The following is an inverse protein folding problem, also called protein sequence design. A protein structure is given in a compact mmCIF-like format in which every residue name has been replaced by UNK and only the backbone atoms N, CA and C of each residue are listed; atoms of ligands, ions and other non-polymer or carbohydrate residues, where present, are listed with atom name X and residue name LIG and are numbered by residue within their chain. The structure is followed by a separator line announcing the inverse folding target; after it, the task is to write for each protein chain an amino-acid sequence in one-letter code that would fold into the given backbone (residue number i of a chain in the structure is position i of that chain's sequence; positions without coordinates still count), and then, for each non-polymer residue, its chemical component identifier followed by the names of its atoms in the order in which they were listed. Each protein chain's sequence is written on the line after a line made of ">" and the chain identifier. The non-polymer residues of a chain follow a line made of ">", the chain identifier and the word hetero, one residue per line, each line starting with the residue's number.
data_IF_867782652022
#
_entry.id   IF_867782652022
#
_cell.length_a   1.000
_cell.length_b   1.000
_cell.length_c   1.000
_cell.angle_alpha   90.00
_cell.angle_beta   90.00
_cell.angle_gamma   90.00
#
_symmetry.space_group_name_H-M   'P 1'
#
loop_
_entity.id
_entity.type
_entity.pdbx_description
1 polymer ?
#
# COMPACT_ATOMS: atom_id res chain seq x y z
N UNK A 1 -9.25 -8.54 -0.94
CA UNK A 1 -9.64 -9.97 -1.27
C UNK A 1 -8.42 -10.87 -2.29
N UNK A 2 -7.78 -9.90 -2.44
CA UNK A 2 -6.96 -10.36 -3.77
C UNK A 2 -5.15 -10.71 -3.24
N UNK A 3 -4.87 -9.87 -1.95
CA UNK A 3 -3.29 -10.08 -1.87
C UNK A 3 -2.77 -11.06 -0.38
N UNK A 4 -3.04 -10.71 0.84
CA UNK A 4 -2.64 -11.49 2.41
C UNK A 4 -4.27 -11.90 2.96
N UNK A 5 -4.99 -11.86 2.95
CA UNK A 5 -6.30 -12.15 3.57
C UNK A 5 -6.40 -13.75 3.23
N UNK A 6 -6.81 -14.79 4.10
CA UNK A 6 -7.37 -15.62 4.40
C UNK A 6 -7.61 -16.52 3.08
N UNK A 7 -8.80 -15.78 2.36
CA UNK A 7 -9.19 -16.47 1.18
C UNK A 7 -8.66 -15.43 0.39
N UNK A 8 -9.05 -16.03 -1.35
CA UNK A 8 -9.31 -15.20 -2.46
C UNK A 8 -10.70 -15.81 -3.50
N UNK A 9 -10.69 -14.83 -3.90
CA UNK A 9 -12.21 -14.88 -4.81
C UNK A 9 -11.54 -15.84 -6.14
N UNK A 10 -12.16 -16.99 -6.50
CA UNK A 10 -12.32 -17.64 -7.84
C UNK A 10 -13.04 -16.64 -9.08
N UNK A 11 -12.66 -16.95 -10.22
CA UNK A 11 -13.28 -16.52 -11.65
C UNK A 11 -14.56 -16.60 -11.46
N UNK A 12 -15.60 -17.45 -10.88
CA UNK A 12 -17.08 -17.18 -10.82
C UNK A 12 -16.96 -16.46 -9.99
N UNK A 13 -16.56 -15.54 -9.53
CA UNK A 13 -16.92 -14.25 -8.86
C UNK A 13 -17.72 -15.07 -7.61
N UNK A 14 -18.02 -16.30 -7.27
CA UNK A 14 -18.98 -17.00 -6.27
C UNK A 14 -17.96 -17.64 -5.42
N UNK A 15 -17.09 -18.51 -5.40
CA UNK A 15 -16.51 -19.44 -4.54
C UNK A 15 -15.17 -19.08 -3.96
N UNK A 16 -14.61 -19.23 -2.88
CA UNK A 16 -13.00 -19.14 -2.35
C UNK A 16 -12.21 -19.85 -2.35
N UNK A 17 -10.89 -19.77 -2.23
CA UNK A 17 -9.95 -20.66 -1.94
C UNK A 17 -9.01 -20.03 -1.07
N UNK A 18 -8.42 -21.16 -0.33
CA UNK A 18 -7.51 -20.73 0.94
C UNK A 18 -6.33 -20.25 0.43
N UNK A 19 -5.74 -19.20 0.84
CA UNK A 19 -4.64 -18.19 0.76
C UNK A 19 -3.49 -19.11 1.72
N UNK A 20 -2.51 -19.45 0.92
CA UNK A 20 -1.63 -20.77 1.86
C UNK A 20 -0.30 -19.33 2.53
N UNK A 21 -0.11 -18.33 2.03
CA UNK A 21 0.57 -17.27 2.91
C UNK A 21 -0.06 -15.95 3.19
N UNK A 22 -1.06 -16.07 3.59
CA UNK A 22 -1.95 -15.33 4.11
C UNK A 22 -1.24 -14.81 5.63
N UNK A 23 -1.56 -13.65 5.56
CA UNK A 23 -0.87 -12.71 6.66
C UNK A 23 -1.32 -13.07 8.20
N UNK A 24 -2.52 -13.26 8.27
CA UNK A 24 -2.92 -14.07 9.68
C UNK A 24 -2.36 -15.39 9.97
N UNK A 25 -1.45 -15.67 9.21
CA UNK A 25 -0.39 -17.09 10.04
C UNK A 25 0.44 -16.09 10.95
N UNK A 26 0.78 -14.59 11.37
CA UNK A 26 1.64 -14.38 11.74
C UNK A 26 0.77 -13.67 12.57
N UNK A 27 0.20 -12.65 12.24
CA UNK A 27 -0.55 -12.17 13.23
C UNK A 27 -1.96 -12.28 12.93
N UNK A 28 -2.91 -11.57 13.89
CA UNK A 28 -4.20 -10.84 14.04
C UNK A 28 -4.51 -9.80 12.99
N UNK A 29 -4.90 -9.91 11.94
CA UNK A 29 -5.02 -9.40 10.76
C UNK A 29 -6.65 -8.28 10.62
N UNK A 30 -6.30 -7.15 10.91
CA UNK A 30 -7.82 -6.01 10.94
C UNK A 30 -7.47 -5.74 9.55
N UNK A 31 -9.01 -5.80 8.93
CA UNK A 31 -8.86 -5.12 7.56
C UNK A 31 -9.84 -3.84 7.76
N UNK A 32 -9.56 -2.73 7.40
CA UNK A 32 -10.76 -1.68 7.89
C UNK A 32 -10.94 -0.65 6.43
N UNK A 33 -12.38 -0.42 5.74
CA UNK A 33 -12.07 0.19 4.46
C UNK A 33 -12.39 1.64 5.47
N UNK A 34 -11.58 2.23 4.61
CA UNK A 34 -11.79 4.01 5.40
C UNK A 34 -11.30 4.52 4.23
N UNK A 35 -11.82 5.93 4.05
CA UNK A 35 -12.59 6.51 4.44
C UNK A 35 -13.93 6.59 4.34
N UNK A 36 -14.81 6.52 5.09
CA UNK A 36 -16.23 6.69 4.50
C UNK A 36 -16.82 6.65 3.21
N UNK A 37 -17.72 5.71 2.53
CA UNK A 37 -18.02 5.83 1.26
C UNK A 37 -16.77 4.77 0.73
N UNK A 38 -15.83 4.18 1.33
CA UNK A 38 -15.14 3.18 0.64
C UNK A 38 -15.55 1.84 1.01
N UNK A 39 -15.57 0.81 0.06
CA UNK A 39 -16.34 -0.27 0.03
C UNK A 39 -17.84 -0.26 0.78
N UNK A 40 -18.05 -0.64 1.74
CA UNK A 40 -19.28 -0.89 2.90
C UNK A 40 -19.18 0.16 4.05
N UNK A 41 -18.08 1.08 4.11
CA UNK A 41 -18.14 2.02 4.61
C UNK A 41 -19.04 3.07 4.68
N UNK A 42 -19.87 4.00 5.35
CA UNK A 42 -21.11 4.84 5.49
C UNK A 42 -20.85 5.82 5.93
N UNK A 43 -21.44 7.11 6.01
CA UNK A 43 -21.65 7.98 6.42
C UNK A 43 -23.51 8.58 6.48
N UNK A 44 -23.86 8.94 7.07
CA UNK A 44 -25.10 9.96 6.90
C UNK A 44 -25.03 11.30 6.74
N UNK A 45 -23.64 11.59 6.65
CA UNK A 45 -23.75 13.10 6.57
C UNK A 45 -23.13 13.08 5.01
N UNK A 46 -23.35 14.33 3.84
CA UNK A 46 -22.86 14.22 3.05
C UNK A 46 -21.43 14.71 2.93
N UNK A 47 -21.54 15.95 3.89
CA UNK A 47 -19.89 16.83 4.02
C UNK A 47 -18.60 15.81 4.34
N UNK A 48 -19.19 14.19 5.10
CA UNK A 48 -18.12 13.58 4.68
C UNK A 48 -17.52 12.96 3.83
N UNK A 49 -18.27 12.83 2.54
CA UNK A 49 -17.53 12.40 0.94
C UNK A 49 -17.64 14.14 0.15
N UNK A 50 -17.39 14.99 0.76
CA UNK A 50 -17.37 16.25 -0.07
C UNK A 50 -16.04 16.68 0.56
N UNK A 51 -15.71 16.68 1.90
CA UNK A 51 -14.82 17.29 2.64
C UNK A 51 -13.91 16.49 3.33
N UNK A 52 -14.03 15.64 2.59
CA UNK A 52 -12.65 14.54 3.60
C UNK A 52 -11.54 14.59 3.04
N UNK A 53 -10.51 13.80 3.69
CA UNK A 53 -9.24 14.29 3.84
C UNK A 53 -8.59 13.45 4.52
N UNK A 54 -6.82 13.85 4.69
CA UNK A 54 -5.90 13.21 5.00
C UNK A 54 -6.16 12.84 6.73
N UNK A 55 -6.55 13.82 7.41
CA UNK A 55 -6.69 14.22 9.14
C UNK A 55 -8.00 13.64 9.43
N UNK A 56 -9.16 13.96 8.64
CA UNK A 56 -10.51 13.04 8.85
C UNK A 56 -10.26 12.00 8.70
N UNK A 57 -9.20 11.45 8.32
CA UNK A 57 -9.63 9.81 8.13
C UNK A 57 -8.77 9.92 9.12
N UNK A 58 -7.45 10.03 9.57
CA UNK A 58 -6.95 9.69 10.80
C UNK A 58 -7.61 9.56 12.07
N UNK A 59 -8.48 10.85 11.90
CA UNK A 59 -9.35 10.88 13.52
C UNK A 59 -10.40 9.99 13.42
N UNK A 60 -10.85 9.43 12.23
CA UNK A 60 -11.81 8.67 12.42
C UNK A 60 -11.29 7.33 12.45
N UNK A 61 -10.43 6.86 11.95
CA UNK A 61 -9.67 5.81 12.15
C UNK A 61 -9.14 5.79 13.55
N UNK A 62 -8.58 6.37 14.33
CA UNK A 62 -8.13 6.62 15.64
C UNK A 62 -9.87 6.39 16.66
N UNK A 63 -10.82 6.88 16.25
CA UNK A 63 -11.93 6.54 17.05
C UNK A 63 -12.37 5.06 16.73
N UNK A 64 -12.62 4.98 15.24
CA UNK A 64 -12.83 3.59 15.11
C UNK A 64 -11.85 2.35 16.15
N UNK A 65 -10.43 2.28 16.35
CA UNK A 65 -9.94 1.64 16.60
C UNK A 65 -9.45 1.47 18.63
N UNK A 66 -10.21 3.16 18.97
CA UNK A 66 -10.59 2.79 20.52
C UNK A 66 -12.05 1.97 20.66
N UNK A 67 -12.69 2.34 19.79
CA UNK A 67 -14.06 1.55 20.16
C UNK A 67 -14.25 0.09 19.65
N UNK A 68 -13.28 -0.34 18.67
CA UNK A 68 -12.87 -1.72 18.53
C UNK A 68 -12.07 -2.77 19.25
N UNK A 69 -11.33 -1.72 19.87
CA UNK A 69 -10.89 -2.41 21.38
C UNK A 69 -11.37 -2.50 22.50
N UNK A 70 -12.76 -1.25 22.94
CA UNK A 70 -13.73 -1.56 23.77
C UNK A 70 -14.51 -2.53 23.38
N UNK A 71 -15.09 -3.05 22.18
CA UNK A 71 -16.13 -4.46 21.77
C UNK A 71 -14.94 -5.66 21.80
N UNK A 72 -13.58 -5.47 21.75
CA UNK A 72 -12.89 -6.77 21.72
C UNK A 72 -11.66 -6.40 22.92
N UNK A 73 -11.84 -6.73 23.78
CA UNK A 73 -10.88 -6.12 25.06
C UNK A 73 -9.68 -7.09 25.10
N UNK A 74 -9.56 -8.27 24.46
CA UNK A 74 -8.60 -9.43 24.51
C UNK A 74 -7.92 -9.05 23.45
N UNK A 75 -8.16 -7.78 23.10
CA UNK A 75 -6.50 -7.71 21.95
C UNK A 75 -6.23 -6.33 22.74
N UNK A 76 -6.68 -5.43 24.03
CA UNK A 76 -6.15 -4.69 24.67
C UNK A 76 -4.56 -5.20 25.42
N UNK A 77 -3.50 -4.15 25.21
CA UNK A 77 -2.49 -4.43 25.37
C UNK A 77 -1.58 -5.13 24.34
N UNK A 78 -1.83 -5.65 23.13
CA UNK A 78 -0.81 -6.61 22.68
C UNK A 78 -0.39 -5.44 21.49
N UNK A 79 0.68 -5.65 21.34
CA UNK A 79 1.59 -5.37 20.44
C UNK A 79 0.56 -5.11 19.51
N UNK A 80 1.01 -3.76 18.91
CA UNK A 80 -0.23 -2.83 17.77
C UNK A 80 0.84 -2.35 16.29
N UNK A 81 0.67 -3.18 15.71
CA UNK A 81 1.50 -2.10 14.05
C UNK A 81 0.40 -1.81 13.03
N UNK A 82 0.87 -1.00 12.43
CA UNK A 82 0.09 -0.29 11.19
C UNK A 82 0.41 -0.98 9.92
N UNK A 83 0.17 -1.41 9.11
CA UNK A 83 0.17 -1.42 7.78
C UNK A 83 0.03 -1.49 7.24
N UNK A 84 0.05 -1.19 5.59
CA UNK A 84 -0.45 -0.23 4.69
C UNK A 84 0.54 -0.59 3.45
N UNK A 85 -0.28 0.01 2.15
CA UNK A 85 0.29 -0.02 0.64
C UNK A 85 -0.23 1.38 -0.16
N UNK A 86 0.13 1.97 -0.94
CA UNK A 86 0.08 2.84 -2.02
C UNK A 86 0.10 4.33 -1.41
N UNK A 87 -1.46 4.87 -1.25
CA UNK A 87 -1.63 5.85 -0.66
C UNK A 87 -1.93 5.67 0.60
N UNK A 88 -1.93 4.39 1.55
CA UNK A 88 -1.73 4.15 2.94
C UNK A 88 -0.32 4.25 3.46
N UNK A 89 0.59 5.34 2.42
CA UNK A 89 1.72 5.88 2.96
C UNK A 89 1.82 7.76 3.78
N UNK A 90 0.56 7.96 3.39
CA UNK A 90 -0.02 8.72 3.91
C UNK A 90 -1.20 8.45 5.14
N UNK A 91 -2.32 7.62 5.08
CA UNK A 91 -2.99 7.03 6.35
C UNK A 91 -2.51 5.93 7.19
N UNK A 92 -1.38 5.23 6.98
CA UNK A 92 -0.45 4.75 7.74
C UNK A 92 0.16 5.84 9.13
N UNK A 93 1.24 6.72 8.54
CA UNK A 93 2.03 7.81 9.52
C UNK A 93 1.00 8.62 9.81
N UNK A 94 0.05 8.81 9.61
CA UNK A 94 -0.93 9.99 9.82
C UNK A 94 -1.64 9.64 11.02
N UNK A 95 -2.31 8.05 10.86
CA UNK A 95 -2.64 7.56 11.90
C UNK A 95 -1.60 6.98 13.20
N UNK A 96 -1.03 6.35 12.79
CA UNK A 96 0.40 6.34 13.42
C UNK A 96 0.73 7.84 14.74
N UNK A 97 0.46 9.09 13.68
CA UNK A 97 1.18 10.13 14.50
C UNK A 97 -0.37 10.34 15.73
N UNK A 98 -1.32 10.46 15.24
CA UNK A 98 -3.15 10.65 16.13
C UNK A 98 -2.89 9.27 17.26
N UNK A 99 -2.32 7.98 17.06
CA UNK A 99 -2.86 7.24 17.92
C UNK A 99 -1.19 7.49 19.39
N UNK A 100 0.13 8.16 18.53
CA UNK A 100 1.13 8.75 20.26
C UNK A 100 0.45 10.41 20.24
N UNK A 101 -0.10 11.02 19.55
CA UNK A 101 -0.39 12.54 20.08
C UNK A 101 -1.40 12.14 21.26
N UNK A 102 -2.41 11.29 21.34
CA UNK A 102 -3.13 10.87 22.23
C UNK A 102 -2.96 9.82 23.23
N UNK A 103 -2.34 8.94 22.91
CA UNK A 103 -1.18 8.46 24.30
C UNK A 103 -0.56 9.23 25.23
N UNK A 104 0.15 10.19 24.56
CA UNK A 104 0.78 11.20 25.58
C UNK A 104 -0.38 12.30 26.11
N UNK A 105 -1.43 13.14 25.52
CA UNK A 105 -2.20 13.15 25.95
C UNK A 105 -2.82 12.71 27.43
N UNK A 106 -3.47 11.67 27.00
CA UNK A 106 -4.20 10.82 27.78
C UNK A 106 -3.04 10.09 29.62
N UNK A 107 -1.91 10.47 28.94
CA UNK A 107 -0.66 10.40 29.60
C UNK A 107 -0.40 8.55 30.27
N UNK A 108 -1.03 7.83 29.37
CA UNK A 108 -1.18 6.54 28.99
C UNK A 108 -0.90 5.99 28.06
N UNK A 109 -0.86 4.43 27.82
CA UNK A 109 -0.98 3.76 26.62
C UNK A 109 -2.36 3.49 26.61
N UNK A 110 -3.00 4.11 25.11
CA UNK A 110 -4.32 3.73 25.08
C UNK A 110 -4.15 2.23 23.85
N UNK A 111 -3.35 2.59 22.74
CA UNK A 111 -2.90 1.71 21.72
C UNK A 111 -1.62 1.30 21.88
N UNK A 112 -1.03 0.27 22.42
CA UNK A 112 0.18 -0.21 22.22
C UNK A 112 0.90 -0.12 20.51
N UNK A 113 1.45 1.09 20.17
CA UNK A 113 1.91 0.94 19.07
C UNK A 113 3.38 0.78 18.55
N UNK A 114 3.89 -0.09 18.07
CA UNK A 114 5.36 -1.10 17.83
C UNK A 114 5.81 -0.49 16.70
N UNK A 115 5.27 -0.07 15.39
CA UNK A 115 5.80 0.10 14.51
C UNK A 115 4.76 0.07 13.15
N UNK A 116 5.61 0.68 12.09
CA UNK A 116 4.57 0.95 10.42
C UNK A 116 5.14 0.03 9.83
N UNK A 117 4.25 -0.67 8.49
CA UNK A 117 4.71 -1.37 7.73
C UNK A 117 4.47 -0.90 6.52
N UNK A 118 4.71 -0.22 5.30
CA UNK A 118 3.90 0.72 4.16
C UNK A 118 5.05 0.17 3.01
N UNK A 119 3.94 -0.70 2.30
CA UNK A 119 4.50 -1.11 0.83
C UNK A 119 3.92 -0.05 -0.30
N UNK A 120 5.11 -0.16 -1.29
CA UNK A 120 5.07 0.68 -2.60
C UNK A 120 4.27 2.21 -2.32
N UNK A 121 4.87 2.85 -1.16
CA UNK A 121 3.66 3.87 -0.47
C UNK A 121 4.50 5.37 -1.37
N UNK A 122 3.18 5.90 -1.05
CA UNK A 122 3.46 7.58 -1.47
C UNK A 122 4.05 8.53 -0.25
N UNK A 123 5.00 8.77 -0.27
CA UNK A 123 5.66 9.49 0.93
C UNK A 123 5.57 10.95 0.22
N UNK A 124 6.24 11.28 -0.75
CA UNK A 124 6.81 12.64 -1.16
C UNK A 124 6.73 12.95 -2.58
N UNK A 125 5.65 13.81 -3.05
CA UNK A 125 5.22 13.98 -4.17
C UNK A 125 5.92 13.94 -5.50
N UNK A 126 6.70 15.06 -5.07
CA UNK A 126 8.24 15.49 -5.69
C UNK A 126 8.94 14.18 -6.11
N UNK A 127 9.40 13.88 -5.02
CA UNK A 127 10.44 12.56 -5.49
C UNK A 127 9.74 11.16 -5.88
N UNK A 128 8.36 11.01 -5.87
CA UNK A 128 7.21 9.80 -5.97
C UNK A 128 7.32 10.05 -7.52
N UNK A 129 6.57 11.10 -8.16
CA UNK A 129 6.79 11.69 -9.55
C UNK A 129 8.20 11.77 -10.46
N UNK A 130 9.13 11.96 -9.39
CA UNK A 130 10.19 12.40 -9.99
C UNK A 130 11.03 10.61 -10.55
N UNK A 131 10.84 9.48 -9.71
CA UNK A 131 10.68 8.02 -9.34
C UNK A 131 10.34 7.61 -9.96
N UNK A 132 9.45 8.06 -10.23
CA UNK A 132 8.13 7.15 -11.42
C UNK A 132 8.74 7.47 -12.82
N UNK A 133 9.21 8.40 -13.20
CA UNK A 133 9.61 8.67 -15.02
C UNK A 133 10.65 8.24 -15.06
N UNK A 134 11.73 8.35 -13.96
CA UNK A 134 13.20 7.37 -13.67
C UNK A 134 12.94 6.32 -13.83
N UNK A 135 11.90 5.68 -13.33
CA UNK A 135 11.53 3.87 -13.45
C UNK A 135 11.22 4.09 -14.61
N UNK A 136 10.17 4.44 -15.28
CA UNK A 136 10.02 4.56 -17.17
C UNK A 136 11.06 4.22 -18.16
N UNK A 137 12.06 4.93 -17.60
CA UNK A 137 13.17 4.77 -19.21
C UNK A 137 14.18 4.32 -18.48
N UNK A 138 14.49 3.68 -17.32
CA UNK A 138 15.60 2.85 -16.40
C UNK A 138 14.87 1.41 -17.15
N UNK A 139 13.28 1.06 -17.64
CA UNK A 139 12.95 -0.22 -18.15
C UNK A 139 12.54 0.13 -19.57
N UNK A 140 12.88 0.76 -20.41
CA UNK A 140 12.84 1.19 -21.20
C UNK A 140 11.51 1.34 -21.96
N UNK A 141 10.21 1.83 -21.32
CA UNK A 141 9.23 2.09 -20.96
C UNK A 141 8.40 3.41 -21.91
N UNK A 142 9.70 4.22 -21.76
CA UNK A 142 9.63 5.33 -22.63
C UNK A 142 11.39 5.53 -22.96
N UNK A 143 11.24 6.11 -23.69
CA UNK A 143 12.89 6.74 -24.91
C UNK A 143 13.45 7.57 -23.64
N UNK A 144 14.92 7.37 -23.74
CA UNK A 144 15.90 8.36 -23.36
C UNK A 144 15.59 9.13 -23.28
N UNK A 145 15.17 10.47 -24.55
CA UNK A 145 14.58 11.60 -24.97
C UNK A 145 13.60 11.78 -24.20
N UNK A 146 12.78 10.97 -24.06
CA UNK A 146 11.31 11.31 -23.11
C UNK A 146 11.64 11.50 -21.81
N UNK A 147 12.46 10.69 -20.99
CA UNK A 147 13.18 10.57 -19.89
C UNK A 147 13.49 11.57 -19.84
N UNK A 148 14.66 12.32 -20.40
CA UNK A 148 15.38 13.60 -20.15
C UNK A 148 15.20 14.85 -20.28
N UNK A 149 14.01 14.68 -21.57
CA UNK A 149 12.90 16.19 -21.84
C UNK A 149 12.22 16.07 -20.21
N UNK A 150 11.62 15.03 -19.79
CA UNK A 150 10.19 15.51 -18.71
C UNK A 150 11.19 15.93 -17.62
N UNK A 151 12.37 14.99 -17.53
CA UNK A 151 13.29 15.29 -16.43
C UNK A 151 13.72 16.93 -16.23
N UNK A 152 14.18 17.35 -17.40
CA UNK A 152 14.49 19.10 -17.54
C UNK A 152 13.48 19.75 -17.28
N UNK A 153 12.27 19.34 -18.09
CA UNK A 153 11.45 20.44 -18.44
C UNK A 153 10.11 20.66 -17.80
N UNK A 154 10.03 19.82 -16.91
CA UNK A 154 8.64 19.62 -15.90
C UNK A 154 9.15 20.08 -14.16
N UNK A 155 7.93 20.60 -13.88
CA UNK A 155 8.49 21.44 -12.64
C UNK A 155 7.46 20.30 -11.63
N UNK A 156 8.31 19.44 -10.46
CA UNK A 156 8.32 18.36 -9.68
C UNK A 156 7.73 18.68 -8.32
N UNK A 157 7.93 20.55 -8.34
CA UNK A 157 7.31 21.09 -6.91
C UNK A 157 5.76 20.29 -6.49
N UNK A 158 5.51 20.71 -5.44
CA UNK A 158 3.83 19.93 -5.40
C UNK A 158 3.17 21.45 -5.61
N UNK A 159 3.17 22.51 -5.26
CA UNK A 159 2.74 23.57 -5.14
C UNK A 159 2.72 24.07 -6.98
N UNK A 160 3.74 23.39 -7.78
CA UNK A 160 3.16 23.40 -9.48
C UNK A 160 2.33 23.75 -10.03
N UNK A 161 1.55 24.54 -10.41
CA UNK A 161 -0.16 24.89 -10.92
C UNK A 161 0.13 24.88 -12.29
N UNK A 162 1.33 25.19 -13.25
CA UNK A 162 1.37 25.01 -14.66
C UNK A 162 2.64 23.80 -14.98
N UNK A 163 2.40 23.51 -16.18
CA UNK A 163 3.57 23.04 -16.52
C UNK A 163 4.12 23.43 -18.04
N UNK A 164 5.34 23.52 -18.60
CA UNK A 164 5.30 24.10 -20.07
C UNK A 164 5.11 22.99 -21.05
N UNK A 165 4.80 23.50 -22.10
CA UNK A 165 4.27 22.75 -23.45
C UNK A 165 5.08 21.71 -24.00
N UNK A 166 6.42 21.70 -23.60
CA UNK A 166 7.59 20.34 -23.51
C UNK A 166 7.18 19.18 -22.71
N UNK A 167 6.91 20.17 -21.37
CA UNK A 167 6.86 18.85 -20.71
C UNK A 167 5.76 18.41 -20.70
N UNK A 168 4.61 18.95 -21.11
CA UNK A 168 3.52 18.04 -21.53
C UNK A 168 2.88 17.31 -22.02
N UNK A 169 4.14 17.81 -23.81
CA UNK A 169 4.11 16.44 -24.78
C UNK A 169 4.91 15.30 -23.87
N UNK A 170 6.21 15.30 -23.27
CA UNK A 170 6.81 14.26 -23.10
C UNK A 170 5.82 13.60 -22.27
N UNK A 171 5.12 14.25 -20.99
CA UNK A 171 4.17 13.21 -20.50
C UNK A 171 3.50 12.75 -21.23
N UNK A 172 2.50 13.07 -22.37
CA UNK A 172 1.58 12.35 -22.99
C UNK A 172 2.53 11.09 -23.58
N UNK A 173 3.67 11.43 -24.31
CA UNK A 173 4.62 10.05 -24.94
C UNK A 173 4.61 9.11 -23.87
N UNK A 174 4.88 9.66 -22.62
CA UNK A 174 4.90 8.56 -21.36
C UNK A 174 3.58 7.92 -21.17
N UNK A 175 2.84 8.44 -21.13
CA UNK A 175 1.73 7.92 -20.82
C UNK A 175 1.26 7.10 -21.83
N UNK A 176 1.42 7.19 -23.31
CA UNK A 176 0.60 6.53 -24.41
C UNK A 176 1.16 5.25 -24.31
N UNK A 177 2.55 4.96 -24.02
CA UNK A 177 3.17 3.81 -23.71
C UNK A 177 3.35 2.92 -22.66
N UNK A 178 2.73 3.81 -21.04
CA UNK A 178 2.46 2.98 -19.77
C UNK A 178 1.13 2.28 -20.34
N UNK A 179 -0.29 2.65 -21.34
CA UNK A 179 -1.21 2.43 -21.74
C UNK A 179 -1.64 1.41 -22.00
N UNK A 180 -0.51 0.59 -22.97
CA UNK A 180 0.00 -0.74 -23.78
C UNK A 180 0.63 -1.59 -22.11
N UNK A 181 0.35 -1.49 -20.73
CA UNK A 181 1.11 -2.30 -19.89
C UNK A 181 0.00 -1.72 -18.71
N UNK A 182 0.33 -2.71 -17.72
CA UNK A 182 -0.06 -3.03 -15.73
C UNK A 182 0.99 -1.87 -15.51
N UNK A 183 0.56 -0.62 -15.40
CA UNK A 183 1.51 -0.15 -14.50
C UNK A 183 2.11 -0.35 -13.05
N UNK A 184 0.98 -1.05 -12.63
CA UNK A 184 1.17 -1.67 -11.28
C UNK A 184 1.99 -3.00 -10.83
N UNK A 185 2.30 -3.25 -12.12
CA UNK A 185 3.53 -4.91 -12.86
C UNK A 185 3.45 -4.66 -14.27
N UNK A 186 5.11 -4.12 -14.34
CA UNK A 186 5.25 -3.96 -15.73
C UNK A 186 5.71 -5.43 -16.65
N UNK A 187 6.06 -6.51 -16.10
CA UNK A 187 5.51 -7.53 -16.43
C UNK A 187 4.40 -8.89 -16.32
N UNK A 188 3.37 -8.45 -15.88
CA UNK A 188 2.01 -8.46 -15.82
C UNK A 188 1.23 -8.63 -16.98
N UNK A 189 0.33 -9.99 -16.97
CA UNK A 189 -0.64 -10.00 -18.63
C UNK A 189 -1.73 -8.58 -17.99
N UNK A 190 -2.28 -8.05 -18.92
CA UNK A 190 -3.44 -7.47 -18.74
C UNK A 190 -4.74 -7.96 -18.55
N UNK A 191 -5.89 -7.89 -18.18
CA UNK A 191 -6.73 -8.24 -18.14
C UNK A 191 -7.91 -7.96 -19.32
N UNK A 192 -8.23 -8.85 -20.29
CA UNK A 192 -8.96 -8.39 -21.45
C UNK A 192 -10.27 -9.42 -21.54
N UNK A 193 -10.74 -9.97 -20.65
CA UNK A 193 -12.18 -10.29 -20.53
C UNK A 193 -12.73 -10.60 -18.87
N UNK A 194 -13.33 -9.59 -18.13
CA UNK A 194 -13.60 -9.57 -16.91
C UNK A 194 -14.61 -10.37 -16.55
N UNK A 195 -15.32 -11.25 -17.53
CA UNK A 195 -16.44 -12.40 -17.52
C UNK A 195 -16.52 -12.42 -16.69
N UNK A 196 -17.69 -13.12 -15.61
CA UNK A 196 -17.44 -14.39 -14.76
C UNK A 196 -17.49 -15.72 -15.77
N UNK A 197 -16.63 -16.74 -14.94
CA UNK A 197 -16.70 -18.04 -15.60
C UNK A 197 -17.75 -18.92 -14.94
N UNK A 198 -18.21 -19.82 -15.87
CA UNK A 198 -19.35 -20.74 -14.93
C UNK A 198 -18.78 -21.93 -14.15
N UNK A 199 -17.44 -22.15 -14.29
CA UNK A 199 -16.39 -23.01 -13.61
C UNK A 199 -15.57 -21.87 -12.71
N UNK A 200 -14.94 -22.11 -11.77
CA UNK A 200 -13.80 -21.60 -11.30
C UNK A 200 -12.26 -22.21 -12.37
N UNK A 201 -11.43 -20.85 -13.03
CA UNK A 201 -10.28 -21.70 -13.21
C UNK A 201 -9.69 -22.18 -12.17
N UNK A 202 -8.51 -23.01 -12.75
CA UNK A 202 -7.56 -23.62 -11.53
C UNK A 202 -6.67 -22.47 -11.33
N UNK A 203 -6.95 -22.12 -9.60
CA UNK A 203 -6.19 -21.12 -9.22
C UNK A 203 -4.27 -21.34 -9.23
N UNK A 204 -3.54 -20.55 -9.28
CA UNK A 204 -2.14 -20.56 -9.07
C UNK A 204 -1.77 -19.26 -8.07
N UNK A 205 -0.67 -20.23 -7.28
CA UNK A 205 -0.35 -18.84 -6.48
C UNK A 205 0.39 -18.36 -6.93
N UNK A 206 1.57 -18.54 -7.87
CA UNK A 206 2.47 -18.09 -8.80
C UNK A 206 2.03 -16.95 -9.82
N UNK A 207 0.97 -17.24 -10.44
CA UNK A 207 0.43 -16.06 -11.79
C UNK A 207 -0.88 -16.10 -10.89
N UNK A 208 -1.35 -14.36 -10.28
CA UNK A 208 -2.40 -13.83 -10.54
C UNK A 208 -3.15 -13.80 -11.53
N UNK A 209 -4.38 -13.94 -11.57
CA UNK A 209 -5.42 -13.67 -12.82
C UNK A 209 -5.48 -12.19 -12.74
N UNK A 210 -4.98 -11.40 -13.75
CA UNK A 210 -5.39 -9.94 -14.08
C UNK A 210 -6.50 -9.56 -13.71
N UNK A 211 -7.89 -10.11 -13.88
CA UNK A 211 -9.15 -9.87 -14.03
C UNK A 211 -9.94 -10.10 -12.36
N UNK A 212 -8.92 -10.03 -11.59
CA UNK A 212 -9.21 -10.78 -10.01
C UNK A 212 -9.72 -9.91 -9.44
N UNK A 213 -9.98 -8.19 -10.15
CA UNK A 213 -10.71 -7.12 -9.42
C UNK A 213 -12.06 -7.25 -9.64
N UNK A 214 -12.53 -8.14 -11.10
CA UNK A 214 -13.74 -7.92 -11.33
C UNK A 214 -14.72 -9.50 -10.54
N UNK A 215 -13.57 -10.10 -10.47
CA UNK A 215 -14.28 -11.36 -9.38
C UNK A 215 -14.72 -10.87 -8.18
N UNK A 216 -13.69 -10.16 -7.51
CA UNK A 216 -14.48 -9.38 -6.02
C UNK A 216 -14.91 -9.23 -6.04
N UNK A 217 -15.16 -8.14 -7.00
CA UNK A 217 -17.05 -7.38 -7.19
C UNK A 217 -17.78 -7.49 -7.16
N UNK A 218 -17.85 -9.24 -8.27
CA UNK A 218 -19.41 -9.97 -7.97
C UNK A 218 -19.33 -10.83 -7.01
N UNK A 219 -18.39 -11.07 -5.73
CA UNK A 219 -18.83 -11.80 -4.61
C UNK A 219 -18.55 -10.89 -3.50
N UNK A 220 -18.13 -9.47 -3.82
CA UNK A 220 -19.03 -8.73 -2.39
C UNK A 220 -19.96 -8.01 -2.56
N UNK A 221 -20.77 -8.00 -4.01
CA UNK A 221 -22.23 -7.32 -4.13
C UNK A 221 -23.10 -8.85 -4.31
N UNK A 222 -22.61 -9.99 -3.64
CA UNK A 222 -23.72 -10.84 -3.66
C UNK A 222 -24.49 -10.70 -1.93
N UNK A 223 -25.71 -10.72 -2.18
CA UNK A 223 -26.39 -10.92 -1.11
C UNK A 223 -26.28 -11.35 0.24
N UNK A 224 -26.21 -12.96 0.06
CA UNK A 224 -25.87 -13.97 1.03
C UNK A 224 -24.19 -13.92 1.26
N UNK A 225 -23.18 -13.05 0.75
CA UNK A 225 -22.13 -12.34 1.30
C UNK A 225 -22.12 -11.51 2.30
N UNK A 226 -22.72 -10.45 1.39
CA UNK A 226 -23.09 -9.10 2.45
C UNK A 226 -24.07 -9.53 4.13
N UNK A 227 -24.36 -10.77 3.55
CA UNK A 227 -26.07 -10.60 4.90
C UNK A 227 -24.38 -11.38 6.22
N UNK A 228 -23.47 -12.34 5.44
CA UNK A 228 -22.97 -13.16 6.40
C UNK A 228 -21.84 -12.10 6.84
N UNK A 229 -20.94 -11.23 6.06
CA UNK A 229 -20.11 -10.51 6.92
C UNK A 229 -21.04 -9.01 7.48
N UNK A 230 -22.35 -9.51 8.00
CA UNK A 230 -22.80 -8.53 8.23
C UNK A 230 -22.63 -6.93 7.42
N UNK A 231 -22.59 -6.82 6.44
CA UNK A 231 -22.30 -5.70 5.99
C UNK A 231 -23.38 -5.08 5.07
N UNK A 232 -23.44 -4.11 4.70
CA UNK A 232 -24.51 -3.14 3.96
C UNK A 232 -26.22 -3.45 4.67
N UNK A 233 -25.78 -3.15 6.32
CA UNK A 233 -27.13 -3.49 6.98
C UNK A 233 -27.95 -2.44 7.02
N UNK A 234 -27.61 -1.42 5.77
CA UNK A 234 -28.31 0.03 5.93
C UNK A 234 -29.08 -0.03 4.53
N UNK A 235 -28.76 -0.81 3.37
CA UNK A 235 -28.92 -1.17 2.05
C UNK A 235 -28.34 0.35 1.54
N UNK A 236 -27.18 0.69 1.56
CA UNK A 236 -26.30 1.47 0.64
C UNK A 236 -27.00 1.61 -0.41
N UNK A 237 -26.88 2.82 -1.14
CA UNK A 237 -27.19 3.40 -2.49
C UNK A 237 -26.59 2.91 -4.00
N UNK A 238 -25.31 2.39 -3.14
CA UNK A 238 -24.38 2.02 -4.17
C UNK A 238 -23.94 0.57 -3.66
N UNK A 239 -23.06 -0.09 -5.00
CA UNK A 239 -22.50 -1.19 -5.05
C UNK A 239 -21.36 -0.81 -4.27
N UNK A 240 -20.74 -2.33 -3.38
CA UNK A 240 -19.26 -2.49 -3.02
C UNK A 240 -18.61 -2.16 -4.31
N UNK A 241 -17.36 -1.39 -3.83
CA UNK A 241 -16.48 -0.95 -4.96
C UNK A 241 -14.93 -1.61 -4.42
N UNK A 242 -14.20 -1.38 -5.12
CA UNK A 242 -12.80 -1.80 -5.32
C UNK A 242 -12.27 -0.65 -4.58
N UNK A 243 -12.61 0.59 -5.30
CA UNK A 243 -11.78 2.14 -5.10
C UNK A 243 -13.59 2.57 -5.28
N UNK A 244 -13.65 4.04 -4.34
CA UNK A 244 -14.94 4.92 -4.08
C UNK A 244 -15.49 5.56 -5.18
N UNK A 245 -16.28 5.37 -5.84
CA UNK A 245 -16.57 6.38 -6.72
C UNK A 245 -17.56 7.76 -6.01
N UNK A 246 -17.47 7.19 -4.72
CA UNK A 246 -18.57 8.28 -4.01
C UNK A 246 -18.10 9.54 -3.38
N UNK A 247 -16.80 9.62 -3.10
CA UNK A 247 -15.94 10.35 -2.54
C UNK A 247 -15.54 11.44 -3.34
N UNK A 248 -16.24 12.67 -3.17
CA UNK A 248 -16.15 13.70 -4.49
C UNK A 248 -15.37 14.66 -4.18
N UNK A 249 -14.48 14.83 -3.20
CA UNK A 249 -13.70 15.53 -2.22
C UNK A 249 -12.42 15.59 -1.44
N UNK A 250 -11.37 16.21 -2.07
CA UNK A 250 -10.56 15.73 -0.76
C UNK A 250 -9.68 16.60 -0.63
N UNK A 251 -9.89 17.53 0.56
CA UNK A 251 -9.45 18.87 1.06
C UNK A 251 -8.20 19.07 1.96
N UNK A 252 -7.48 18.00 2.22
CA UNK A 252 -6.24 17.94 2.52
C UNK A 252 -5.81 17.14 2.20
N UNK A 253 -4.62 16.72 1.35
CA UNK A 253 -3.60 15.85 0.85
C UNK A 253 -1.83 16.70 1.54
N UNK A 254 -1.44 15.79 2.19
CA UNK A 254 -0.23 16.68 2.40
C UNK A 254 0.80 16.21 1.20
N UNK A 255 1.68 17.19 1.05
CA UNK A 255 2.58 16.44 0.01
C UNK A 255 3.62 15.80 0.66
N UNK A 256 3.89 15.36 1.46
CA UNK A 256 5.04 14.57 2.40
C UNK A 256 4.73 13.94 3.89
N UNK A 257 4.82 12.91 4.11
CA UNK A 257 5.03 12.38 5.04
C UNK A 257 6.40 12.30 5.72
N UNK A 258 7.23 13.01 5.06
CA UNK A 258 8.52 12.55 5.68
C UNK A 258 9.41 13.48 7.00
N UNK A 259 8.74 14.36 7.89
CA UNK A 259 8.72 14.22 9.00
C UNK A 259 8.17 13.54 9.85
N UNK A 260 6.86 12.68 9.75
CA UNK A 260 6.51 11.88 10.64
C UNK A 260 7.26 10.84 10.38
N UNK A 261 7.60 9.78 9.53
CA UNK A 261 8.91 8.70 9.48
C UNK A 261 10.31 9.35 10.53
N UNK A 262 10.57 10.87 9.88
CA UNK A 262 11.83 11.01 10.92
C UNK A 262 11.32 11.26 12.35
N UNK A 263 9.99 11.76 12.68
CA UNK A 263 9.19 11.55 14.10
C UNK A 263 10.03 9.85 14.75
N UNK A 264 9.05 9.37 14.19
CA UNK A 264 8.94 7.76 14.83
C UNK A 264 10.37 7.26 14.65
N UNK A 265 11.01 7.34 13.64
CA UNK A 265 12.80 7.07 14.03
C UNK A 265 13.02 7.54 15.41
N UNK A 266 12.83 8.84 15.93
CA UNK A 266 13.31 9.54 16.85
C UNK A 266 12.56 8.52 18.40
N UNK A 267 11.37 8.13 18.15
CA UNK A 267 10.53 7.70 19.04
C UNK A 267 10.85 5.99 19.37
N UNK A 268 11.50 5.69 18.45
CA UNK A 268 12.40 4.55 18.19
C UNK A 268 11.26 3.19 17.67
N UNK A 269 10.29 3.95 17.19
CA UNK A 269 9.06 2.70 16.49
C UNK A 269 9.71 2.25 15.32
N UNK A 270 9.75 0.87 15.06
CA UNK A 270 9.80 0.00 13.38
C UNK A 270 9.35 0.81 12.40
N UNK A 271 10.10 1.42 12.14
CA UNK A 271 9.87 1.64 10.38
C UNK A 271 9.84 1.15 8.99
N UNK A 272 9.59 0.12 8.48
CA UNK A 272 9.93 -0.33 7.38
C UNK A 272 8.94 0.15 6.09
N UNK A 273 9.68 -0.02 5.18
CA UNK A 273 9.45 0.62 3.73
C UNK A 273 9.59 -0.76 3.05
N UNK A 274 8.98 -0.85 2.36
CA UNK A 274 9.10 -1.87 1.56
C UNK A 274 8.63 -2.03 -0.43
N UNK A 275 9.22 -2.48 -1.45
CA UNK A 275 8.44 -1.79 -2.52
C UNK A 275 8.56 -3.51 -3.39
N UNK A 276 7.89 -3.63 -4.05
CA UNK A 276 8.05 -4.10 -5.07
C UNK A 276 9.05 -3.90 -6.51
N UNK A 277 9.71 -4.64 -6.93
CA UNK A 277 10.88 -3.91 -7.96
C UNK A 277 10.12 -3.94 -9.46
N UNK A 278 8.63 -4.40 -9.59
CA UNK A 278 8.30 -4.40 -11.04
C UNK A 278 7.15 -3.50 -10.77
N UNK A 279 6.77 -2.60 -9.60
CA UNK A 279 5.64 -1.43 -9.46
C UNK A 279 6.77 -0.48 -10.89
N UNK A 280 5.55 -0.12 -11.85
CA UNK A 280 5.52 1.41 -12.02
C UNK A 280 4.83 2.66 -11.33
N UNK A 281 3.88 2.08 -10.38
CA UNK A 281 2.88 3.68 -10.29
C UNK A 281 3.50 4.32 -9.08
N UNK A 282 3.80 3.30 -8.27
CA UNK A 282 5.04 3.69 -6.86
C UNK A 282 6.26 3.38 -6.81
N UNK A 283 7.29 3.31 -7.85
CA UNK A 283 8.26 2.32 -8.30
C UNK A 283 9.31 2.73 -6.92
N UNK A 284 10.27 1.60 -6.67
CA UNK A 284 11.27 1.75 -5.75
C UNK A 284 12.27 2.46 -6.02
N UNK A 285 12.48 3.87 -7.12
CA UNK A 285 12.97 4.57 -7.35
C UNK A 285 12.37 6.10 -6.77
N UNK A 286 11.19 5.95 -6.47
CA UNK A 286 10.41 6.74 -6.00
C UNK A 286 10.89 7.27 -4.05
N UNK A 287 10.64 5.36 -3.59
CA UNK A 287 10.71 5.38 -2.46
C UNK A 287 11.97 5.57 -2.37
N UNK A 288 13.17 5.35 -2.87
CA UNK A 288 14.33 5.87 -2.40
C UNK A 288 15.11 7.40 -2.45
N UNK A 289 14.45 7.88 -3.46
CA UNK A 289 14.11 9.47 -3.82
C UNK A 289 13.88 10.22 -2.28
N UNK A 290 12.83 9.44 -1.52
CA UNK A 290 12.11 9.96 -0.88
C UNK A 290 12.90 9.70 0.62
N UNK A 291 13.49 8.55 0.65
CA UNK A 291 14.59 8.37 2.00
C UNK A 291 16.20 9.20 1.50
N UNK A 292 16.33 9.95 0.90
CA UNK A 292 17.48 10.05 0.06
C UNK A 292 17.46 11.54 0.23
N UNK A 293 16.01 12.44 0.32
CA UNK A 293 15.68 13.32 1.22
C UNK A 293 15.91 13.90 2.28
N UNK A 294 15.70 12.59 2.98
CA UNK A 294 16.03 12.79 4.40
C UNK A 294 17.70 12.76 4.88
N UNK A 295 18.17 12.49 4.10
CA UNK A 295 19.76 12.68 4.35
C UNK A 295 20.12 11.89 5.58
N UNK A 296 19.64 10.63 5.36
CA UNK A 296 20.13 9.72 6.55
C UNK A 296 21.50 8.69 6.34
N UNK A 297 22.38 8.88 7.41
CA UNK A 297 23.37 8.05 7.45
C UNK A 297 23.27 6.54 7.10
N UNK A 298 23.84 5.68 6.47
CA UNK A 298 23.38 4.47 5.99
C UNK A 298 23.93 4.01 7.44
N UNK A 299 23.27 2.69 8.12
CA UNK A 299 23.55 2.03 9.31
C UNK A 299 23.53 0.45 8.52
N UNK A 300 23.50 -0.13 7.66
CA UNK A 300 24.18 -1.66 7.28
C UNK A 300 23.66 -1.22 5.62
N UNK A 301 24.39 -1.20 4.75
CA UNK A 301 24.73 -1.41 3.53
C UNK A 301 23.80 -1.91 2.53
N UNK A 302 23.46 -1.57 1.38
CA UNK A 302 22.46 -2.70 0.80
C UNK A 302 23.17 -3.88 0.43
N UNK A 303 22.16 -5.25 0.41
CA UNK A 303 22.80 -6.23 0.64
C UNK A 303 21.28 -7.09 0.32
N UNK A 304 21.32 -8.29 -0.36
CA UNK A 304 20.35 -9.13 -0.57
C UNK A 304 19.89 -10.09 0.27
N UNK A 305 18.66 -10.15 0.57
CA UNK A 305 17.83 -11.12 2.01
C UNK A 305 17.57 -11.72 0.91
N UNK A 306 17.20 -13.62 1.94
CA UNK A 306 16.98 -14.65 1.46
C UNK A 306 15.65 -15.39 1.77
N UNK A 307 15.27 -16.32 0.89
CA UNK A 307 13.65 -16.80 1.37
C UNK A 307 13.90 -18.32 0.64
N UNK A 308 14.30 -19.30 1.41
CA UNK A 308 14.55 -20.73 0.64
C UNK A 308 15.04 -20.65 -0.08
N UNK A 309 16.82 -20.50 0.62
CA UNK A 309 18.03 -20.37 -0.58
C UNK A 309 17.50 -19.61 -1.82
N UNK A 310 16.54 -18.81 -2.28
CA UNK A 310 16.92 -17.59 -3.28
C UNK A 310 16.66 -16.30 -2.56
N UNK A 311 17.37 -15.26 -3.19
CA UNK A 311 17.18 -14.16 -3.39
C UNK A 311 15.62 -13.67 -3.22
N UNK A 312 15.38 -13.10 -2.28
CA UNK A 312 13.94 -12.45 -1.90
C UNK A 312 14.13 -10.88 -1.89
N UNK A 313 14.49 -10.11 -2.15
CA UNK A 313 14.86 -9.22 -2.38
C UNK A 313 16.35 -8.22 -2.02
N UNK A 314 16.64 -7.22 -2.26
CA UNK A 314 17.61 -6.62 -1.04
C UNK A 314 16.54 -5.57 -0.32
N UNK A 315 17.69 -5.24 0.63
CA UNK A 315 17.54 -4.28 1.67
C UNK A 315 18.60 -3.09 1.85
N UNK A 316 18.45 -2.12 2.68
CA UNK A 316 18.94 -1.52 3.47
C UNK A 316 18.49 -0.60 5.45
N UNK A 317 19.07 -0.35 5.57
CA UNK A 317 19.29 0.11 7.14
C UNK A 317 19.91 1.51 7.29
N UNK A 318 19.40 1.77 7.52
CA UNK A 318 19.63 3.55 7.72
C UNK A 318 19.41 4.09 9.54
N UNK A 319 20.39 5.05 9.72
CA UNK A 319 20.62 5.57 11.24
C UNK A 319 18.71 5.97 11.59
N UNK A 320 18.60 5.73 12.98
CA UNK A 320 17.49 5.50 13.46
C UNK A 320 16.40 4.31 13.17
N UNK A 321 16.97 3.62 12.64
CA UNK A 321 16.54 1.63 12.16
C UNK A 321 15.49 1.75 11.35
N UNK A 322 15.33 2.92 10.72
CA UNK A 322 14.41 2.84 9.37
C UNK A 322 15.14 1.59 8.15
N UNK A 323 14.24 0.66 8.02
CA UNK A 323 14.44 -0.19 6.55
C UNK A 323 13.69 -0.16 5.87
N UNK A 324 14.87 0.13 4.53
CA UNK A 324 14.25 -0.17 3.03
C UNK A 324 14.22 -1.62 2.21
N UNK A 325 13.34 -2.44 1.96
CA UNK A 325 13.53 -3.72 1.20
C UNK A 325 12.84 -3.47 -0.10
N UNK A 326 13.50 -4.01 -0.99
CA UNK A 326 12.81 -4.54 -2.26
C UNK A 326 12.49 -5.63 -1.94
N UNK A 327 11.04 -6.47 -2.74
CA UNK A 327 10.54 -7.79 -2.67
C UNK A 327 10.55 -8.18 -4.55
N UNK A 328 11.86 -9.29 -4.53
CA UNK A 328 12.04 -9.24 -6.11
C UNK A 328 10.72 -10.08 -6.86
N UNK A 329 10.26 -9.15 -8.35
CA UNK A 329 9.14 -9.82 -9.10
C UNK A 329 8.04 -9.81 -8.41
N UNK A 330 8.13 -8.43 -7.56
CA UNK A 330 6.57 -8.42 -7.15
C UNK A 330 6.28 -6.57 -8.01
N UNK A 331 4.91 -6.42 -8.15
CA UNK A 331 4.48 -5.65 -8.37
C UNK A 331 3.93 -4.58 -7.42
N UNK A 332 2.67 -3.26 -7.19
CA UNK A 332 2.71 -2.64 -6.49
C UNK A 332 2.10 -3.22 -5.31
N UNK A 333 0.77 -4.36 -5.89
CA UNK A 333 0.41 -5.57 -4.42
C UNK A 333 0.84 -6.21 -4.10
N UNK A 334 2.91 -6.50 -3.24
CA UNK A 334 3.28 -7.32 -3.13
C UNK A 334 2.94 -8.64 -2.68
N UNK A 335 1.74 -9.08 -1.37
CA UNK A 335 1.79 -10.20 -1.37
C UNK A 335 0.54 -10.97 -2.46
N UNK A 336 0.12 -9.91 -3.54
CA UNK A 336 -0.43 -10.64 -4.40
C UNK A 336 0.43 -11.42 -5.75
N UNK A 337 1.65 -10.66 -5.66
CA UNK A 337 2.31 -11.35 -7.27
C UNK A 337 3.62 -12.08 -6.24
N UNK A 338 4.03 -12.13 -5.20
CA UNK A 338 5.02 -12.93 -4.48
C UNK A 338 4.95 -13.15 -2.72
N UNK A 339 3.97 -13.77 -2.84
CA UNK A 339 2.75 -14.11 -1.77
C UNK A 339 4.25 -15.01 -0.75
N UNK A 340 4.72 -15.73 -0.87
CA UNK A 340 5.44 -16.29 -0.25
C UNK A 340 6.67 -15.33 1.07
N UNK A 341 7.61 -14.36 -0.32
CA UNK A 341 8.40 -13.28 -0.19
C UNK A 341 7.81 -12.24 0.92
N UNK A 342 6.61 -11.98 0.83
CA UNK A 342 5.74 -11.08 1.08
C UNK A 342 5.30 -11.65 3.04
N UNK A 343 5.15 -13.00 3.12
CA UNK A 343 4.80 -13.14 4.55
C UNK A 343 6.02 -13.48 5.09
N UNK A 344 6.89 -14.36 4.18
CA UNK A 344 8.07 -13.93 4.73
C UNK A 344 9.20 -12.56 5.55
N UNK A 345 8.83 -11.54 4.78
CA UNK A 345 8.84 -9.90 5.21
C UNK A 345 8.23 -9.28 6.25
N UNK A 346 6.78 -9.67 6.23
CA UNK A 346 5.63 -9.75 7.95
C UNK A 346 6.76 -10.23 8.66
N UNK A 347 7.00 -11.48 8.61
CA UNK A 347 7.30 -12.53 9.95
C UNK A 347 8.82 -11.65 10.26
N UNK A 348 9.69 -11.48 9.49
CA UNK A 348 11.03 -10.53 10.11
C UNK A 348 10.88 -9.51 10.54
N UNK A 349 9.84 -8.03 9.57
CA UNK A 349 9.25 -7.36 10.63
C UNK A 349 8.59 -6.90 12.10
N UNK A 350 7.48 -8.29 12.05
CA UNK A 350 6.83 -8.76 13.20
C UNK A 350 7.93 -8.91 14.55
N UNK A 351 8.90 -10.42 13.90
CA UNK A 351 9.92 -10.77 15.18
C UNK A 351 10.47 -9.68 15.43
N UNK A 352 11.02 -8.70 14.57
CA UNK A 352 12.20 -7.40 14.86
C UNK A 352 13.57 -8.32 14.33
N UNK A 353 13.43 -9.38 13.75
CA UNK A 353 14.43 -10.18 12.88
C UNK A 353 15.28 -9.08 11.55
N UNK A 354 16.10 -9.00 11.51
CA UNK A 354 16.65 -8.12 10.40
C UNK A 354 16.53 -9.26 9.02
N UNK A 355 16.46 -8.77 7.98
CA UNK A 355 16.11 -9.17 6.40
C UNK A 355 17.60 -9.80 6.40
N UNK A 356 18.63 -10.35 6.87
CA UNK A 356 19.63 -10.96 6.49
C UNK A 356 19.77 -12.35 6.13
N UNK A 357 21.14 -12.90 5.47
CA UNK A 357 21.28 -14.47 5.45
C UNK A 357 22.20 -14.84 6.97
N UNK A 358 21.54 -15.49 7.59
CA UNK A 358 22.46 -16.20 8.39
C UNK A 358 23.34 -17.26 8.47
N UNK A 359 23.56 -17.28 7.19
CA UNK A 359 24.82 -18.50 6.09
C UNK A 359 26.42 -17.57 5.78
N UNK A 360 26.18 -16.33 5.89
CA UNK A 360 26.91 -15.53 5.22
C UNK A 360 27.97 -14.14 6.71
N UNK A 361 27.59 -15.42 7.82
CA UNK A 361 28.64 -14.30 8.81
C UNK A 361 30.10 -14.99 8.97
#
# INVERSE_FOLDING_TARGET
>A
MQELGPFRVNSDGKTLYRNKFSWNRAANVLFLESPAGVGFSYSNKSADYENGGDKSTAADNYVFLLNWLERFPEYKGRDFYLAGESYAGHYVPQLAQTIIYHNLKANKTLINLKGILIGNAVINDETDTIGMYDYFGSHAIISDETAFTIRKYCNFSPDAVTQSDTCIDATNDADYNIEAIDIYNIYAPLCFDGNLTTKAKKTSWQNIDPCSDYYTYAYMNRQDVQEALHANVTKLEHDWEPCSEILKGWLDSSSTVVPLLKEFMKLKLRVWIFSGDTDARVPITSTKYSIDSMKLPIKTKWHPWFHQGEAAGFAQVYKGDLTLATVRGAGHQVPSYQPKRALALVRHFLSGKPLMDPSRR
#
